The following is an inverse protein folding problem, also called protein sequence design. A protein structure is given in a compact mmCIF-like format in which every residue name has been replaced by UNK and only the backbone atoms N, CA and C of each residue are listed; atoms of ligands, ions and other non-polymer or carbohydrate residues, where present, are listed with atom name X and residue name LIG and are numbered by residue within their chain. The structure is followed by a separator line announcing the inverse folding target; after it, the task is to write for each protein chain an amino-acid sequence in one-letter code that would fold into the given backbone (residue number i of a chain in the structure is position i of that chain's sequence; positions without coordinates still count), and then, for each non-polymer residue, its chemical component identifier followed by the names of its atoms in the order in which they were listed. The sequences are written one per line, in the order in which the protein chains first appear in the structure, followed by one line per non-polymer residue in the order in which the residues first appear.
data_IF_287165809197
#
_entry.id   IF_287165809197
#
_cell.length_a   1.000
_cell.length_b   1.000
_cell.length_c   1.000
_cell.angle_alpha   90.00
_cell.angle_beta   90.00
_cell.angle_gamma   90.00
#
_symmetry.space_group_name_H-M   'P 1'
#
loop_
_entity.id
_entity.type
_entity.pdbx_description
1 polymer ?
#
# COMPACT_ATOMS: atom_id res chain seq x y z
N UNK A 1 6.36 21.09 25.27
CA UNK A 1 5.93 20.48 24.55
C UNK A 1 5.91 19.44 23.91
N UNK A 2 5.02 18.81 24.76
CA UNK A 2 4.72 17.24 24.56
C UNK A 2 4.73 17.04 23.34
N UNK A 3 5.96 16.16 22.75
CA UNK A 3 5.77 15.26 21.24
C UNK A 3 5.31 14.08 21.27
N UNK A 4 3.86 14.42 21.45
CA UNK A 4 3.23 13.11 21.46
C UNK A 4 4.25 11.84 20.99
N UNK A 5 4.60 10.33 21.46
CA UNK A 5 5.26 9.59 20.68
C UNK A 5 4.28 9.25 19.26
N UNK A 6 4.15 9.24 18.53
CA UNK A 6 3.56 8.89 17.15
C UNK A 6 4.25 6.99 17.61
N UNK A 7 3.06 6.63 18.06
CA UNK A 7 2.99 5.35 17.89
C UNK A 7 3.70 4.53 16.58
N UNK A 8 4.80 3.89 16.30
CA UNK A 8 5.37 3.52 15.10
C UNK A 8 4.61 2.40 14.79
N UNK A 9 3.32 2.57 13.98
CA UNK A 9 2.32 1.71 13.43
C UNK A 9 3.19 0.90 12.47
N UNK A 10 4.00 -0.29 13.33
CA UNK A 10 4.52 -1.45 12.26
C UNK A 10 3.82 -2.23 11.67
N UNK A 11 3.74 -2.16 10.54
CA UNK A 11 2.76 -3.10 9.51
C UNK A 11 3.33 -4.47 10.25
N UNK A 12 2.37 -5.72 10.49
CA UNK A 12 2.96 -6.50 10.56
C UNK A 12 3.34 -7.43 9.08
N UNK A 13 4.38 -8.08 9.44
CA UNK A 13 5.47 -8.18 8.45
C UNK A 13 4.93 -9.33 7.29
N UNK A 14 4.05 -9.92 7.63
CA UNK A 14 3.18 -10.86 6.37
C UNK A 14 1.96 -10.24 6.28
N UNK A 15 1.26 -9.23 6.48
CA UNK A 15 0.93 -7.71 6.07
C UNK A 15 1.44 -7.13 4.67
N UNK A 16 2.85 -7.02 5.10
CA UNK A 16 4.14 -5.67 4.18
C UNK A 16 4.07 -6.60 3.25
N UNK A 17 4.56 -8.47 3.54
CA UNK A 17 5.08 -9.07 2.38
C UNK A 17 3.57 -9.47 0.91
N UNK A 18 2.23 -9.75 2.00
CA UNK A 18 1.09 -9.67 0.68
C UNK A 18 0.92 -8.11 -0.11
N UNK A 19 1.18 -7.06 0.64
CA UNK A 19 0.91 -5.94 0.47
C UNK A 19 1.95 -5.00 -1.42
N UNK A 20 3.78 -5.86 -0.56
CA UNK A 20 4.22 -5.96 -1.54
C UNK A 20 3.89 -6.85 -3.08
N UNK A 21 3.09 -7.77 -2.46
CA UNK A 21 3.25 -8.54 -3.75
C UNK A 21 2.01 -8.10 -4.61
N UNK A 22 0.79 -7.72 -3.47
CA UNK A 22 0.00 -7.09 -4.82
C UNK A 22 0.05 -6.08 -5.63
N UNK A 23 1.05 -5.28 -4.82
CA UNK A 23 1.42 -3.85 -5.99
C UNK A 23 2.29 -4.39 -6.80
N UNK A 24 3.41 -5.28 -6.79
CA UNK A 24 4.05 -6.09 -8.20
C UNK A 24 2.80 -6.15 -9.01
N UNK A 25 2.22 -7.44 -8.55
CA UNK A 25 1.10 -7.99 -9.68
C UNK A 25 0.51 -6.57 -10.41
N UNK A 26 0.14 -5.53 -9.58
CA UNK A 26 -0.83 -4.57 -10.26
C UNK A 26 -0.32 -3.81 -11.02
N UNK A 27 1.55 -3.85 -10.94
CA UNK A 27 2.40 -2.75 -11.37
C UNK A 27 2.65 -3.85 -13.10
N UNK A 28 2.85 -5.06 -12.74
CA UNK A 28 3.37 -6.02 -13.83
C UNK A 28 2.02 -5.92 -14.69
N UNK A 29 0.92 -5.93 -14.24
CA UNK A 29 -0.71 -6.06 -14.99
C UNK A 29 -0.48 -4.66 -15.78
N UNK A 30 0.02 -3.58 -15.10
CA UNK A 30 -0.60 -2.23 -15.65
C UNK A 30 0.59 -2.15 -16.55
N UNK A 31 1.71 -2.52 -16.35
CA UNK A 31 2.66 -2.57 -17.67
C UNK A 31 2.25 -3.27 -18.73
N UNK A 32 1.70 -4.46 -18.94
CA UNK A 32 1.39 -5.27 -20.28
C UNK A 32 -0.01 -5.01 -20.51
N UNK A 33 -0.92 -4.01 -20.15
CA UNK A 33 -2.29 -4.08 -20.29
C UNK A 33 -1.92 -1.79 -21.03
N UNK A 34 -1.20 -1.39 -20.48
CA UNK A 34 -1.52 0.25 -19.93
C UNK A 34 -3.17 0.48 -19.82
N UNK A 35 -4.02 -0.22 -19.04
CA UNK A 35 -5.02 0.38 -18.62
C UNK A 35 -5.06 1.30 -17.58
N UNK A 36 -4.34 2.01 -16.92
CA UNK A 36 -4.06 2.75 -15.76
C UNK A 36 -3.21 3.78 -15.54
N UNK A 37 -3.37 5.01 -16.05
CA UNK A 37 -2.88 6.07 -16.14
C UNK A 37 -1.92 6.18 -14.56
N UNK A 38 -0.62 6.70 -14.77
CA UNK A 38 0.28 7.17 -13.57
C UNK A 38 -0.54 7.99 -12.08
N UNK A 39 -1.61 8.24 -12.37
CA UNK A 39 -2.19 9.14 -11.10
C UNK A 39 -3.36 7.70 -10.77
N UNK A 40 -3.86 7.12 -11.75
CA UNK A 40 -4.88 6.00 -11.56
C UNK A 40 -4.00 4.82 -10.68
N UNK A 41 -2.67 4.42 -10.69
CA UNK A 41 -1.59 3.65 -10.53
C UNK A 41 -1.24 4.00 -8.78
N UNK A 42 -0.80 5.01 -8.67
CA UNK A 42 -0.77 6.00 -7.23
C UNK A 42 -1.97 6.06 -6.39
N UNK A 43 -3.03 5.90 -6.65
CA UNK A 43 -4.25 6.31 -5.92
C UNK A 43 -4.96 4.68 -5.81
N UNK A 44 -4.59 3.93 -6.82
CA UNK A 44 -4.70 2.50 -6.16
C UNK A 44 -3.81 2.07 -5.25
N UNK A 45 -2.15 2.14 -5.24
CA UNK A 45 -1.63 1.93 -4.45
C UNK A 45 -1.47 2.25 -3.08
N UNK A 46 -2.37 3.90 -2.91
CA UNK A 46 -2.48 3.86 -1.81
C UNK A 46 -3.79 3.75 -1.39
N UNK A 47 -5.00 3.24 -1.83
CA UNK A 47 -5.87 2.33 -1.13
C UNK A 47 -5.68 1.26 -0.85
N UNK A 48 -4.20 0.77 -1.01
CA UNK A 48 -4.26 -0.56 -0.71
C UNK A 48 -3.42 -0.54 0.19
N UNK A 49 -2.60 0.64 0.69
CA UNK A 49 -1.94 0.48 1.84
C UNK A 49 -2.57 1.31 3.17
N UNK A 50 -3.72 2.36 2.55
CA UNK A 50 -4.82 2.61 3.80
C UNK A 50 -5.85 1.32 4.19
N UNK A 51 -6.14 0.88 2.90
CA UNK A 51 -6.92 -0.81 3.69
C UNK A 51 -5.89 -1.49 4.63
N UNK A 52 -5.23 -2.00 4.33
CA UNK A 52 -3.44 -2.73 4.69
C UNK A 52 -3.52 -2.26 6.26
N UNK A 53 -3.33 -0.67 6.20
CA UNK A 53 -3.66 -0.35 7.56
C UNK A 53 -4.25 -0.35 8.72
N UNK A 54 -6.15 -0.31 7.60
CA UNK A 54 -7.28 0.49 8.44
C UNK A 54 -7.15 -1.14 9.04
N UNK A 55 -7.03 -2.37 8.81
CA UNK A 55 -7.02 -3.93 8.55
C UNK A 55 -5.88 -4.33 10.21
N UNK A 56 -4.94 -3.73 10.20
CA UNK A 56 -4.03 -4.46 11.32
C UNK A 56 -4.16 -3.72 12.40
N UNK A 57 -5.04 -3.18 12.85
CA UNK A 57 -5.67 -2.35 13.72
C UNK A 57 -6.99 -2.81 14.68
#
# INVERSE_FOLDING_TARGET
MNFEEKDETYLNQTVLFSLKMRIYELEKENNKTKKLTNNQMTDKIRHLIERAAENDN
#
